data_IF_319858140061
#
_entry.id   IF_319858140061
#
_cell.length_a   1.000
_cell.length_b   1.000
_cell.length_c   1.000
_cell.angle_alpha   90.00
_cell.angle_beta   90.00
_cell.angle_gamma   90.00
#
_symmetry.space_group_name_H-M   'P 1'
#
loop_
_entity.id
_entity.type
_entity.pdbx_description
1 polymer ?
#
# COMPACT_ATOMS: atom_id res chain seq x y z
N UNK A 1 -20.88 10.22 18.27
CA UNK A 1 -22.17 10.19 17.59
C UNK A 1 -21.62 11.07 16.39
N UNK A 2 -21.93 10.43 15.31
CA UNK A 2 -21.39 11.59 13.93
C UNK A 2 -22.68 11.41 13.12
N UNK A 3 -23.90 12.61 13.30
CA UNK A 3 -24.90 12.45 12.16
C UNK A 3 -25.10 11.88 11.10
N UNK A 4 -23.73 12.29 10.47
CA UNK A 4 -23.42 11.62 9.10
C UNK A 4 -22.96 10.29 8.84
N UNK A 5 -22.62 9.70 9.88
CA UNK A 5 -22.21 8.35 10.26
C UNK A 5 -23.15 7.54 10.34
N UNK A 6 -23.32 6.55 9.86
CA UNK A 6 -24.12 4.65 10.16
C UNK A 6 -23.15 3.60 9.63
N UNK A 7 -22.81 3.11 11.29
CA UNK A 7 -22.02 2.07 11.31
C UNK A 7 -22.58 1.05 10.96
N UNK A 8 -22.41 0.06 9.90
CA UNK A 8 -22.94 -1.24 9.06
C UNK A 8 -22.43 -2.36 9.49
N UNK A 9 -22.76 -2.82 11.52
CA UNK A 9 -21.50 -3.72 11.77
C UNK A 9 -21.94 -4.94 11.20
N UNK A 10 -21.41 -6.32 11.10
CA UNK A 10 -21.67 -7.64 11.19
C UNK A 10 -22.39 -7.56 9.43
N UNK A 11 -21.48 -6.86 8.54
CA UNK A 11 -21.41 -6.51 7.09
C UNK A 11 -21.09 -6.97 6.22
N UNK A 12 -20.61 -7.48 5.20
CA UNK A 12 -20.46 -7.41 3.69
C UNK A 12 -20.54 -7.17 2.50
N UNK A 13 -20.25 -6.30 1.54
CA UNK A 13 -20.79 -5.93 0.73
C UNK A 13 -20.66 -7.26 -0.36
N UNK A 14 -21.68 -7.85 -0.85
CA UNK A 14 -21.87 -8.96 -1.51
C UNK A 14 -21.84 -8.56 -3.27
N UNK A 15 -22.33 -7.28 -3.30
CA UNK A 15 -22.37 -7.25 -4.57
C UNK A 15 -22.04 -5.35 -5.14
N UNK A 16 -21.76 -4.69 -6.10
CA UNK A 16 -21.39 -3.61 -6.68
C UNK A 16 -22.87 -3.10 -7.66
N UNK A 17 -23.43 -2.41 -7.36
CA UNK A 17 -24.32 -1.98 -8.92
C UNK A 17 -24.20 -1.07 -9.40
N UNK A 18 -24.55 -1.42 -10.75
CA UNK A 18 -24.17 -0.04 -11.50
C UNK A 18 -23.03 -0.83 -12.49
N UNK A 19 -22.93 0.10 -13.55
CA UNK A 19 -22.31 -0.21 -15.08
C UNK A 19 -21.13 0.81 -15.17
N UNK A 20 -21.28 2.11 -15.14
CA UNK A 20 -20.59 3.19 -15.68
C UNK A 20 -20.30 3.80 -14.41
N UNK A 21 -20.82 3.53 -13.17
CA UNK A 21 -20.57 4.28 -11.66
C UNK A 21 -21.72 3.60 -10.71
N UNK A 22 -21.40 3.80 -9.30
CA UNK A 22 -21.45 2.66 -8.43
C UNK A 22 -23.29 3.33 -8.20
N UNK A 23 -24.02 2.92 -7.80
CA UNK A 23 -25.41 3.29 -7.92
C UNK A 23 -26.18 2.54 -6.18
N UNK A 24 -25.52 1.45 -6.00
CA UNK A 24 -26.13 0.86 -4.85
C UNK A 24 -25.01 0.26 -4.52
N UNK A 25 -25.69 -0.94 -3.25
CA UNK A 25 -25.24 -1.93 -2.82
C UNK A 25 -25.63 -3.14 -2.23
N UNK A 26 -25.89 -4.19 -2.51
CA UNK A 26 -25.98 -5.55 -2.13
C UNK A 26 -25.11 -5.51 -0.99
N UNK A 27 -25.70 -5.75 0.10
CA UNK A 27 -24.85 -6.15 1.39
C UNK A 27 -25.43 -6.79 2.21
N UNK A 28 -24.41 -7.79 2.75
CA UNK A 28 -25.26 -9.18 3.38
C UNK A 28 -24.89 -8.84 5.23
N UNK A 29 -25.51 -9.51 5.42
CA UNK A 29 -25.29 -9.24 7.01
C UNK A 29 -24.09 -10.84 7.40
N UNK A 30 -23.01 -10.19 8.15
CA UNK A 30 -22.50 -12.33 8.08
C UNK A 30 -23.07 -12.94 9.40
N UNK A 31 -23.87 -12.16 10.17
CA UNK A 31 -24.53 -13.35 11.22
C UNK A 31 -25.73 -14.08 10.67
N UNK A 32 -26.46 -13.59 9.94
CA UNK A 32 -27.44 -14.08 10.13
C UNK A 32 -28.29 -14.57 8.29
N UNK A 33 -27.23 -13.72 7.24
CA UNK A 33 -27.25 -14.29 6.12
C UNK A 33 -28.21 -13.55 5.32
N UNK A 34 -28.42 -12.63 6.02
CA UNK A 34 -30.10 -12.00 4.83
C UNK A 34 -29.37 -11.04 4.53
N UNK A 35 -29.39 -10.38 3.23
CA UNK A 35 -29.29 -9.18 2.67
C UNK A 35 -29.91 -8.16 2.23
N UNK A 36 -29.66 -7.02 2.64
CA UNK A 36 -30.22 -5.36 2.18
C UNK A 36 -29.67 -5.25 1.05
N UNK A 37 -30.38 -4.10 0.54
CA UNK A 37 -29.65 -3.16 -0.73
C UNK A 37 -29.47 -1.77 -0.08
N UNK A 38 -28.40 -0.93 -0.50
CA UNK A 38 -28.13 0.68 -0.01
C UNK A 38 -28.01 1.45 -1.28
N UNK A 39 -28.12 2.41 -1.01
CA UNK A 39 -28.47 3.42 -2.24
C UNK A 39 -27.49 4.21 -1.59
N UNK A 40 -26.52 3.99 -2.48
CA UNK A 40 -24.98 4.46 -2.50
C UNK A 40 -24.36 5.04 -3.84
N UNK A 41 -24.14 6.14 -4.09
CA UNK A 41 -23.35 6.77 -5.49
C UNK A 41 -21.74 7.00 -5.22
N UNK A 42 -21.20 5.54 -4.29
CA UNK A 42 -19.53 5.26 -4.50
C UNK A 42 -19.13 5.02 -3.37
N UNK A 43 -18.07 3.85 -3.64
CA UNK A 43 -17.60 2.95 -2.35
C UNK A 43 -16.09 3.17 -2.38
N UNK A 44 -15.39 3.40 -0.89
CA UNK A 44 -14.10 3.67 -0.92
C UNK A 44 -13.56 2.60 -0.21
N UNK A 45 -13.29 2.03 -0.52
CA UNK A 45 -12.29 0.82 0.08
C UNK A 45 -10.84 0.87 1.08
N UNK A 46 -11.46 0.83 2.13
CA UNK A 46 -10.33 1.21 3.51
C UNK A 46 -9.72 -0.13 4.35
N UNK A 47 -8.93 -1.27 3.66
CA UNK A 47 -9.26 -2.37 3.94
C UNK A 47 -7.42 -2.66 4.19
N UNK A 48 -6.65 -1.43 3.88
CA UNK A 48 -5.39 -1.55 4.35
C UNK A 48 -4.21 -1.76 2.93
N UNK A 49 -3.47 -1.52 2.81
CA UNK A 49 -2.53 -2.22 1.48
C UNK A 49 -1.57 -3.45 1.61
N UNK A 50 -1.82 -4.11 0.79
CA UNK A 50 -0.52 -5.02 0.25
C UNK A 50 0.86 -4.78 -0.16
N UNK A 51 2.10 -4.66 0.47
CA UNK A 51 3.01 -4.08 0.12
C UNK A 51 3.16 -4.43 -1.41
N UNK A 52 3.56 -4.12 -2.03
CA UNK A 52 3.95 -5.30 -4.11
C UNK A 52 5.80 -5.99 -3.80
N UNK A 53 6.39 -6.61 -2.12
CA UNK A 53 7.14 -7.28 -1.83
C UNK A 53 7.72 -8.40 -2.81
N UNK A 54 6.80 -8.98 -3.42
CA UNK A 54 6.76 -10.52 -3.28
C UNK A 54 8.17 -11.11 -4.99
N UNK A 55 8.77 -9.56 -5.75
CA UNK A 55 9.44 -9.96 -6.06
C UNK A 55 10.87 -10.23 -5.20
N UNK A 56 10.60 -9.53 -4.14
CA UNK A 56 12.01 -9.39 -3.82
C UNK A 56 12.13 -10.14 -1.90
N UNK A 57 10.95 -10.62 -2.21
CA UNK A 57 10.69 -11.60 -0.65
C UNK A 57 11.42 -12.88 -0.24
N UNK A 58 12.18 -12.80 0.24
CA UNK A 58 13.24 -13.52 1.10
C UNK A 58 15.25 -13.37 0.03
N UNK A 59 15.19 -11.87 -0.07
CA UNK A 59 16.19 -11.59 -0.76
C UNK A 59 16.55 -10.01 -0.03
N UNK A 60 15.47 -9.39 0.09
CA UNK A 60 15.65 -8.62 1.31
C UNK A 60 14.99 -8.62 1.99
N UNK A 61 15.46 -7.52 3.59
CA UNK A 61 14.66 -7.90 4.75
C UNK A 61 13.25 -7.20 4.85
N UNK A 62 12.61 -7.90 5.62
CA UNK A 62 11.14 -7.28 5.24
C UNK A 62 10.67 -7.19 6.70
N UNK A 63 9.67 -6.13 7.39
CA UNK A 63 8.79 -6.02 8.39
C UNK A 63 7.91 -7.36 8.36
N UNK A 64 6.93 -7.01 9.33
CA UNK A 64 6.38 -8.07 9.79
C UNK A 64 4.86 -7.79 8.72
N UNK A 65 4.99 -6.53 8.23
CA UNK A 65 3.84 -5.80 7.34
C UNK A 65 4.21 -6.11 6.03
N UNK A 66 5.57 -6.97 5.41
CA UNK A 66 5.93 -6.92 4.22
C UNK A 66 6.49 -5.77 3.51
N UNK A 67 7.00 -4.87 4.41
CA UNK A 67 7.16 -3.39 3.35
C UNK A 67 8.77 -4.03 3.68
N UNK A 68 10.02 -3.16 2.72
CA UNK A 68 11.00 -3.39 2.39
C UNK A 68 12.06 -2.41 3.53
N UNK A 69 12.82 -3.44 4.24
CA UNK A 69 13.36 -2.58 5.28
C UNK A 69 14.88 -2.08 4.66
N UNK A 70 14.73 -1.07 5.04
CA UNK A 70 16.11 0.34 4.75
C UNK A 70 16.82 1.09 5.66
N UNK A 71 18.18 1.63 5.23
CA UNK A 71 18.55 2.35 5.76
C UNK A 71 18.09 3.62 6.26
N UNK A 72 17.17 3.97 6.96
CA UNK A 72 16.33 5.54 6.87
C UNK A 72 17.69 6.61 7.51
N UNK A 73 18.09 7.55 7.18
CA UNK A 73 17.52 8.23 5.69
C UNK A 73 18.07 7.57 4.07
N UNK A 74 18.91 6.87 4.40
CA UNK A 74 19.21 5.94 3.29
C UNK A 74 18.34 5.18 2.71
N UNK A 75 18.83 4.41 1.14
CA UNK A 75 17.15 3.83 0.61
C UNK A 75 18.06 2.37 0.59
N UNK A 76 19.20 1.95 1.13
CA UNK A 76 19.93 0.48 1.21
C UNK A 76 19.35 -0.64 2.00
N UNK A 77 18.87 -1.17 0.93
CA UNK A 77 18.63 -2.50 1.70
C UNK A 77 19.75 -3.13 2.42
N UNK A 78 19.37 -4.54 3.09
CA UNK A 78 20.38 -5.17 3.61
C UNK A 78 21.01 -5.90 2.14
N UNK A 79 20.74 -6.09 1.19
CA UNK A 79 21.53 -6.68 -0.22
C UNK A 79 21.99 -5.64 -0.68
N UNK A 80 23.45 -5.76 -0.93
CA UNK A 80 24.60 -4.63 -1.29
C UNK A 80 24.21 -4.06 -3.46
N UNK A 81 23.58 -2.98 -3.28
CA UNK A 81 23.38 -2.74 -4.46
C UNK A 81 21.81 -2.78 -4.98
N UNK A 82 21.21 -3.28 -4.15
CA UNK A 82 19.60 -3.41 -4.05
C UNK A 82 19.10 -2.21 -3.12
N UNK A 83 17.97 -0.81 -3.61
CA UNK A 83 17.59 -0.20 -3.24
C UNK A 83 16.23 -0.08 -3.13
N UNK A 84 15.36 0.42 -2.45
CA UNK A 84 13.90 0.53 -2.07
C UNK A 84 13.69 1.98 -1.71
N UNK A 85 12.46 2.39 -2.32
CA UNK A 85 12.03 3.81 -2.34
C UNK A 85 10.24 3.78 -2.51
N UNK A 86 9.91 4.92 -2.40
CA UNK A 86 8.51 4.82 -2.39
C UNK A 86 7.31 4.57 -1.17
N UNK A 87 6.22 3.86 -1.59
CA UNK A 87 5.32 2.93 -0.54
C UNK A 87 5.38 1.68 -0.03
N UNK A 88 6.91 1.07 -1.23
CA UNK A 88 7.68 -0.04 -0.60
C UNK A 88 8.19 -0.01 0.76
N UNK A 89 8.28 0.69 1.13
CA UNK A 89 9.21 1.31 2.13
C UNK A 89 8.50 2.13 3.18
N UNK A 90 7.37 2.86 2.80
CA UNK A 90 6.82 3.82 3.46
C UNK A 90 5.28 3.28 3.54
N UNK A 91 4.95 2.76 4.60
CA UNK A 91 3.84 2.40 5.51
C UNK A 91 2.67 3.60 6.15
N UNK A 92 3.64 5.23 6.44
CA UNK A 92 3.00 5.86 7.13
C UNK A 92 2.26 6.94 6.22
N UNK A 93 2.71 7.68 5.11
CA UNK A 93 2.47 8.67 4.22
C UNK A 93 1.73 8.15 3.57
N UNK A 94 2.22 7.67 2.50
CA UNK A 94 2.02 7.23 1.22
C UNK A 94 1.34 8.02 0.60
N UNK A 95 2.23 9.00 0.23
CA UNK A 95 2.10 10.19 -0.66
C UNK A 95 3.14 10.31 -2.02
N UNK A 96 2.23 10.32 -3.16
CA UNK A 96 3.02 10.56 -4.46
C UNK A 96 4.16 11.86 -3.98
N UNK A 97 4.33 12.70 -3.21
CA UNK A 97 5.48 13.35 -3.18
C UNK A 97 6.42 12.67 -2.66
N UNK A 98 5.76 11.87 -1.32
CA UNK A 98 6.82 11.15 -0.60
C UNK A 98 7.57 10.35 -1.34
N UNK A 99 6.93 9.78 -1.66
CA UNK A 99 7.79 8.94 -3.15
C UNK A 99 8.59 9.27 -3.89
N UNK A 100 8.39 10.23 -4.25
CA UNK A 100 9.04 10.87 -5.48
C UNK A 100 10.46 11.73 -4.66
N UNK A 101 10.22 11.47 -3.75
CA UNK A 101 11.64 12.20 -2.93
C UNK A 101 11.79 11.14 -2.91
N UNK A 102 11.87 9.92 -2.16
CA UNK A 102 12.71 8.98 -2.02
C UNK A 102 12.82 8.22 -3.14
N UNK A 103 12.35 8.08 -4.44
CA UNK A 103 12.98 7.93 -5.50
C UNK A 103 14.17 8.36 -6.17
N UNK A 104 14.06 9.79 -5.70
CA UNK A 104 15.46 10.76 -5.85
C UNK A 104 16.57 10.23 -5.64
N UNK A 105 16.29 10.02 -3.57
CA UNK A 105 17.43 9.42 -2.90
C UNK A 105 18.08 8.39 -3.18
N UNK A 106 16.89 6.74 -4.02
CA UNK A 106 17.70 5.96 -4.01
C UNK A 106 18.33 6.11 -5.11
N UNK A 107 17.97 6.73 -6.27
CA UNK A 107 18.86 6.87 -7.67
C UNK A 107 20.25 7.30 -7.47
N UNK A 108 20.08 8.59 -6.51
CA UNK A 108 21.59 9.18 -6.23
C UNK A 108 22.39 8.16 -5.11
N UNK A 109 21.60 7.30 -4.10
CA UNK A 109 22.59 6.53 -3.58
C UNK A 109 22.98 5.10 -4.39
N UNK A 110 21.95 5.06 -5.22
CA UNK A 110 22.95 3.95 -6.47
C UNK A 110 23.74 4.25 -7.03
N UNK A 111 23.82 6.08 -8.08
CA UNK A 111 24.79 6.15 -8.57
C UNK A 111 25.70 6.10 -7.71
N UNK A 112 26.44 6.72 -6.86
CA UNK A 112 27.27 6.81 -5.54
C UNK A 112 28.18 5.30 -5.44
N UNK A 113 26.79 4.26 -5.09
CA UNK A 113 27.47 3.06 -5.06
C UNK A 113 27.95 2.72 -6.35
N UNK A 114 27.90 2.53 -7.60
CA UNK A 114 28.37 2.33 -8.89
C UNK A 114 29.72 2.97 -9.17
N UNK A 115 30.13 4.66 -8.28
CA UNK A 115 30.78 5.22 -8.73
C UNK A 115 31.81 4.66 -7.79
N UNK A 116 31.59 3.96 -5.89
CA UNK A 116 32.61 3.82 -5.45
C UNK A 116 33.00 2.31 -6.04
N UNK A 117 32.16 1.47 -6.45
CA UNK A 117 32.67 0.00 -7.19
C UNK A 117 33.64 0.57 -8.33
N UNK A 118 33.48 1.39 -8.88
CA UNK A 118 34.64 1.54 -10.58
C UNK A 118 36.18 2.71 -9.59
N UNK A 119 35.89 2.79 -8.58
CA UNK A 119 36.85 3.13 -7.99
C UNK A 119 37.24 2.41 -7.14
N UNK A 120 37.54 1.05 -7.12
CA UNK A 120 37.75 0.23 -6.32
C UNK A 120 38.10 -0.82 -6.95
N UNK A 121 37.88 -0.82 -8.16
CA UNK A 121 38.16 -2.06 -9.54
C UNK A 121 39.80 -1.71 -9.87
#
# INVERSE_FOLDING_TARGET
DEPKIDIAWNSAVDEILGEESVTGLTVRDTVTGGTRHLDVTGLFIAIGHDPRSELVKGQVDLDAEGYVLVDSPTTYTNLPGVFAAGDLVDHRFRQAVTAAGTGCAASIDAERWLADLDATR
#
